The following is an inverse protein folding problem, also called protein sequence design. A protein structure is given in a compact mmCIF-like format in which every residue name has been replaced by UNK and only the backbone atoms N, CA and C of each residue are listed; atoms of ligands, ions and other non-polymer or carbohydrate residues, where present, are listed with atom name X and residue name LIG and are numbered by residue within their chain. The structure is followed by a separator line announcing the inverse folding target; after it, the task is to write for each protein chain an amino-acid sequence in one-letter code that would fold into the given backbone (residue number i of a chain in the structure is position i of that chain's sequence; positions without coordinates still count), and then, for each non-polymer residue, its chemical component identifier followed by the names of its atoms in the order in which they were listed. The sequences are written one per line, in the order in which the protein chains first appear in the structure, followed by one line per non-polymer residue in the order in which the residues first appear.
data_IF_637557894208
#
_entry.id   IF_637557894208
#
_cell.length_a   1.000
_cell.length_b   1.000
_cell.length_c   1.000
_cell.angle_alpha   90.00
_cell.angle_beta   90.00
_cell.angle_gamma   90.00
#
_symmetry.space_group_name_H-M   'P 1'
#
loop_
_entity.id
_entity.type
_entity.pdbx_description
1 polymer ?
#
# COMPACT_ATOMS: atom_id res chain seq x y z
N UNK A 1 2.22 13.40 21.52
CA UNK A 1 2.34 12.47 21.08
C UNK A 1 1.96 13.39 19.51
N UNK A 2 3.29 13.24 18.67
CA UNK A 2 2.90 13.54 17.16
C UNK A 2 1.73 12.84 17.02
N UNK A 3 1.09 13.74 15.55
CA UNK A 3 -0.15 14.05 14.65
C UNK A 3 -0.11 13.95 13.72
N UNK A 4 -0.58 13.12 12.72
CA UNK A 4 -0.22 13.01 11.24
C UNK A 4 -2.32 12.81 10.64
N UNK A 5 -2.09 13.57 9.53
CA UNK A 5 -3.45 13.24 9.23
C UNK A 5 -2.94 12.02 7.84
N UNK A 6 -3.95 11.49 7.43
CA UNK A 6 -4.19 10.27 6.71
C UNK A 6 -5.17 10.22 5.47
N UNK A 7 -5.15 10.98 4.15
CA UNK A 7 -6.04 11.15 3.66
C UNK A 7 -6.13 9.53 2.55
N UNK A 8 -7.33 8.61 2.59
CA UNK A 8 -7.54 7.96 1.99
C UNK A 8 -9.39 7.28 2.07
N UNK A 9 -9.61 7.09 1.07
CA UNK A 9 -11.12 6.22 0.94
C UNK A 9 -10.95 4.73 1.68
N UNK A 10 -9.42 3.85 1.52
CA UNK A 10 -8.71 2.72 1.70
C UNK A 10 -8.99 2.42 3.02
N UNK A 11 -9.82 1.74 3.89
CA UNK A 11 -9.81 1.66 5.59
C UNK A 11 -8.83 0.38 5.52
N UNK A 12 -8.64 -0.67 4.78
CA UNK A 12 -7.73 -1.46 5.19
C UNK A 12 -6.47 -0.48 5.15
N UNK A 13 -5.81 0.17 4.36
CA UNK A 13 -4.76 0.51 4.23
C UNK A 13 -4.55 2.15 5.31
N UNK A 14 -5.45 2.42 5.71
CA UNK A 14 -5.85 3.22 6.70
C UNK A 14 -6.21 2.70 8.49
N UNK A 15 -6.10 1.16 8.51
CA UNK A 15 -6.19 0.46 9.98
C UNK A 15 -4.64 0.31 9.80
N UNK A 16 -3.79 -0.52 8.49
CA UNK A 16 -2.03 -0.65 8.86
C UNK A 16 -1.90 0.28 8.87
N UNK A 17 -1.53 1.01 8.50
CA UNK A 17 -0.85 2.29 8.91
C UNK A 17 -1.15 2.87 10.41
N UNK A 18 -2.20 3.02 10.66
CA UNK A 18 -2.55 3.61 12.24
C UNK A 18 -1.81 2.28 12.96
N UNK A 19 -1.98 1.02 12.71
CA UNK A 19 -1.79 -0.03 13.32
C UNK A 19 0.33 0.73 13.75
N UNK A 20 0.71 0.35 12.92
CA UNK A 20 2.64 0.67 12.66
C UNK A 20 2.59 1.96 13.10
N UNK A 21 2.16 3.52 12.66
CA UNK A 21 2.51 4.42 13.63
C UNK A 21 1.84 4.31 14.99
N UNK A 22 1.27 3.91 15.45
CA UNK A 22 0.92 3.56 16.74
C UNK A 22 2.41 3.18 17.40
N UNK A 23 2.85 2.32 17.01
CA UNK A 23 4.61 1.41 17.98
C UNK A 23 5.38 2.74 17.93
N UNK A 24 5.31 3.78 17.06
CA UNK A 24 6.17 4.80 17.34
C UNK A 24 5.30 5.90 17.77
N UNK A 25 4.31 5.93 18.71
CA UNK A 25 4.17 7.24 19.47
C UNK A 25 3.66 8.33 18.42
N UNK A 26 3.19 7.75 17.23
CA UNK A 26 2.39 8.82 16.09
C UNK A 26 0.58 8.64 16.07
N UNK A 27 -0.06 9.39 16.27
CA UNK A 27 -1.51 9.19 16.46
C UNK A 27 -1.69 9.88 14.86
N UNK A 28 -2.02 8.39 13.55
CA UNK A 28 -2.18 8.98 12.34
C UNK A 28 -4.16 8.74 12.83
N UNK A 29 -4.71 10.18 12.15
CA UNK A 29 -5.82 10.89 11.81
C UNK A 29 -6.38 10.46 10.43
N UNK A 30 -7.35 9.43 10.54
CA UNK A 30 -7.58 9.10 9.12
C UNK A 30 -8.96 10.27 8.51
N UNK A 31 -8.57 10.23 7.44
CA UNK A 31 -10.00 11.33 6.51
C UNK A 31 -10.08 10.28 5.53
N UNK A 32 -11.24 10.24 5.23
CA UNK A 32 -11.97 9.40 3.99
C UNK A 32 -11.68 10.87 2.90
N UNK A 33 -11.20 10.46 2.12
CA UNK A 33 -10.81 12.11 1.28
C UNK A 33 -10.91 11.05 -0.54
N UNK A 34 -11.45 11.66 -1.28
CA UNK A 34 -11.63 11.18 -2.85
C UNK A 34 -10.37 12.26 -3.16
N UNK A 35 -9.27 11.58 -3.80
CA UNK A 35 -8.24 11.98 -4.53
C UNK A 35 -7.98 11.32 -5.66
N UNK A 36 -7.36 12.63 -6.35
CA UNK A 36 -7.35 12.14 -7.66
C UNK A 36 -6.59 11.10 -8.51
N UNK A 37 -6.85 10.15 -9.19
CA UNK A 37 -6.00 8.97 -9.76
C UNK A 37 -5.04 9.21 -10.92
N UNK A 38 -4.13 9.81 -11.16
CA UNK A 38 -3.79 10.36 -12.66
C UNK A 38 -3.36 9.19 -13.35
N UNK A 39 -4.13 8.86 -14.67
CA UNK A 39 -3.92 7.95 -15.40
C UNK A 39 -1.70 7.23 -16.05
N UNK A 40 -1.23 7.51 -15.01
CA UNK A 40 -0.04 7.18 -15.26
C UNK A 40 0.62 6.17 -14.34
N UNK A 41 1.36 5.34 -14.96
CA UNK A 41 2.52 4.22 -14.35
C UNK A 41 3.64 4.74 -13.35
N UNK A 42 3.43 5.81 -12.77
CA UNK A 42 4.35 6.23 -11.63
C UNK A 42 3.88 6.37 -10.50
N UNK A 43 4.04 5.69 -9.42
CA UNK A 43 3.64 5.75 -8.14
C UNK A 43 4.08 6.79 -7.33
N UNK A 44 4.97 7.13 -7.23
CA UNK A 44 6.20 8.13 -6.92
C UNK A 44 5.04 9.36 -7.53
N UNK A 45 4.47 9.44 -8.32
CA UNK A 45 3.83 10.53 -9.24
C UNK A 45 2.62 10.48 -8.48
N UNK A 46 2.31 9.43 -8.59
CA UNK A 46 0.37 9.19 -8.01
C UNK A 46 0.52 10.23 -6.58
N UNK A 47 1.19 9.78 -5.87
CA UNK A 47 1.41 9.69 -4.51
C UNK A 47 1.72 11.36 -3.55
N UNK A 48 2.77 11.79 -5.04
CA UNK A 48 3.04 13.45 -4.89
C UNK A 48 1.67 14.01 -5.08
N UNK A 49 1.03 14.12 -6.00
CA UNK A 49 -0.71 14.67 -6.46
C UNK A 49 -1.52 14.28 -5.57
N UNK A 50 -1.62 13.36 -4.72
CA UNK A 50 -2.99 12.90 -4.35
C UNK A 50 -2.66 13.32 -2.70
N UNK A 51 -0.97 13.39 -2.36
CA UNK A 51 -0.76 14.66 -1.10
C UNK A 51 -0.80 16.08 -1.01
N UNK A 52 -0.23 16.56 -2.42
CA UNK A 52 -0.69 18.02 -2.77
C UNK A 52 -1.88 18.26 -2.90
N UNK A 53 -3.24 17.89 -3.25
CA UNK A 53 -4.71 17.86 -3.20
C UNK A 53 -5.30 17.81 -1.97
N UNK A 54 -4.65 16.77 -0.93
CA UNK A 54 -5.04 16.43 -0.01
C UNK A 54 -4.51 18.00 1.34
N UNK A 55 -3.03 18.19 1.15
CA UNK A 55 -2.80 19.44 1.74
C UNK A 55 -3.98 20.54 1.17
N UNK A 56 -3.82 20.92 0.07
CA UNK A 56 -4.84 22.03 -0.68
C UNK A 56 -5.91 22.03 -0.05
N UNK A 57 -6.55 20.94 0.52
CA UNK A 57 -8.14 21.11 0.82
C UNK A 57 -8.10 21.24 2.60
N UNK A 58 -6.85 20.45 3.24
CA UNK A 58 -6.95 20.47 4.90
C UNK A 58 -6.07 21.65 5.57
N UNK A 59 -4.97 22.40 4.68
CA UNK A 59 -4.03 22.91 5.33
C UNK A 59 -3.51 22.34 6.33
N UNK A 60 -2.77 21.01 6.62
CA UNK A 60 -2.66 20.24 7.57
C UNK A 60 -1.67 19.35 7.20
N UNK A 61 -0.75 19.43 8.11
CA UNK A 61 0.56 18.15 7.52
C UNK A 61 -0.46 17.05 7.01
N UNK A 62 0.50 16.11 6.25
CA UNK A 62 -0.95 15.01 6.04
C UNK A 62 0.11 13.93 5.14
N UNK A 63 -0.56 12.45 4.49
CA UNK A 63 0.06 11.77 4.00
C UNK A 63 -0.99 10.94 2.76
N UNK A 64 -0.36 10.64 2.11
CA UNK A 64 -1.27 10.02 0.88
C UNK A 64 -0.45 8.64 0.29
N UNK A 65 -0.95 7.55 0.07
CA UNK A 65 -0.25 6.64 -0.29
C UNK A 65 -0.98 5.86 -1.45
N UNK A 66 -0.27 5.58 -2.07
CA UNK A 66 -0.26 5.05 -3.18
C UNK A 66 0.48 3.54 -3.61
N UNK A 67 -0.18 2.41 -4.12
CA UNK A 67 0.05 1.27 -3.81
C UNK A 67 -0.20 0.77 -5.59
N UNK A 68 1.19 -0.15 -5.99
CA UNK A 68 0.86 -1.26 -7.10
C UNK A 68 0.95 -2.05 -7.09
N UNK A 69 0.94 -3.16 -8.25
CA UNK A 69 1.33 -4.82 -8.43
C UNK A 69 1.72 -4.95 -9.45
N UNK A 70 3.21 -5.34 -9.41
CA UNK A 70 4.14 -5.80 -10.73
C UNK A 70 4.24 -7.48 -10.58
N UNK A 71 4.25 -7.55 -12.07
CA UNK A 71 4.30 -9.04 -12.48
C UNK A 71 5.39 -8.76 -13.70
N UNK A 72 6.42 -9.21 -12.94
CA UNK A 72 7.58 -9.43 -13.94
C UNK A 72 7.47 -9.82 -15.64
N UNK A 73 6.86 -11.18 -15.77
CA UNK A 73 6.60 -11.67 -16.46
C UNK A 73 5.53 -11.08 -17.51
N UNK A 74 4.88 -10.37 -16.73
CA UNK A 74 3.98 -9.16 -17.68
C UNK A 74 4.45 -7.84 -17.77
N UNK A 75 5.74 -7.80 -17.80
CA UNK A 75 6.33 -6.59 -17.88
C UNK A 75 5.88 -5.12 -16.74
N UNK A 76 5.79 -5.73 -15.88
CA UNK A 76 4.69 -5.34 -14.88
C UNK A 76 3.59 -4.50 -14.63
N UNK A 77 2.92 -5.43 -15.56
CA UNK A 77 1.38 -5.44 -15.14
C UNK A 77 0.86 -5.94 -14.48
N UNK A 78 -0.38 -5.45 -13.32
CA UNK A 78 -0.80 -4.29 -13.77
C UNK A 78 -0.63 -2.67 -13.83
N UNK A 79 0.92 -2.50 -12.66
CA UNK A 79 1.37 -1.54 -12.35
C UNK A 79 0.61 -0.75 -11.27
N UNK A 80 0.79 0.80 -11.49
CA UNK A 80 0.09 1.54 -10.77
C UNK A 80 -1.53 1.38 -10.82
N UNK A 81 -2.19 0.41 -11.69
CA UNK A 81 -3.67 0.35 -12.48
C UNK A 81 -4.29 -0.73 -11.88
N UNK A 82 -3.51 -1.38 -10.69
CA UNK A 82 -4.44 -2.41 -10.00
C UNK A 82 -5.97 -2.32 -9.61
N UNK A 83 -6.89 -1.08 -9.64
CA UNK A 83 -8.06 -1.05 -9.63
C UNK A 83 -8.68 -0.80 -10.41
N UNK A 84 -8.23 -0.62 -11.95
CA UNK A 84 -8.70 -0.58 -13.08
C UNK A 84 -8.66 -2.18 -13.46
N UNK A 85 -7.99 -2.73 -13.36
CA UNK A 85 -7.65 -4.12 -13.69
C UNK A 85 -8.71 -5.15 -12.71
N UNK A 86 -8.66 -4.65 -11.41
CA UNK A 86 -9.48 -5.57 -10.71
C UNK A 86 -10.79 -5.11 -11.05
N UNK A 87 -11.69 -4.33 -11.40
CA UNK A 87 -12.64 -3.86 -11.78
C UNK A 87 -13.22 -4.39 -13.21
N UNK A 88 -12.59 -4.68 -14.16
CA UNK A 88 -12.65 -4.99 -15.65
C UNK A 88 -11.90 -6.30 -15.59
N UNK A 89 -11.17 -7.19 -15.42
CA UNK A 89 -10.42 -8.52 -15.45
C UNK A 89 -10.56 -9.13 -14.49
N UNK A 90 -10.59 -8.68 -13.21
CA UNK A 90 -10.72 -9.40 -11.65
C UNK A 90 -9.44 -10.27 -11.91
N UNK A 91 -9.36 -10.88 -10.51
CA UNK A 91 -8.49 -11.89 -10.17
C UNK A 91 -8.07 -13.07 -11.56
N UNK A 92 -9.47 -13.43 -11.79
CA UNK A 92 -9.45 -14.47 -12.60
C UNK A 92 -8.61 -13.78 -14.15
N UNK A 93 -8.70 -12.63 -14.71
CA UNK A 93 -8.19 -12.11 -15.73
C UNK A 93 -6.66 -12.21 -15.66
N UNK A 94 -6.12 -12.19 -14.23
CA UNK A 94 -4.67 -12.03 -13.48
C UNK A 94 -4.31 -13.44 -13.84
N UNK A 95 -4.88 -13.95 -13.10
CA UNK A 95 -4.33 -15.43 -13.44
C UNK A 95 -4.51 -16.03 -14.57
N UNK A 96 -5.27 -15.70 -16.01
CA UNK A 96 -5.12 -16.64 -17.29
C UNK A 96 -3.91 -15.71 -17.77
N UNK A 97 -3.67 -14.26 -17.69
CA UNK A 97 -2.54 -13.53 -18.40
C UNK A 97 -1.23 -14.38 -17.66
N UNK A 98 -1.11 -15.10 -16.98
CA UNK A 98 0.22 -16.04 -16.12
C UNK A 98 -0.26 -17.20 -16.37
N UNK A 99 -1.20 -18.02 -17.02
CA UNK A 99 -1.75 -19.56 -17.51
C UNK A 99 -2.01 -19.98 -15.65
N UNK A 100 -2.24 -19.40 -15.01
CA UNK A 100 -2.23 -20.09 -13.73
C UNK A 100 -0.91 -20.32 -13.14
N UNK A 101 0.38 -19.71 -13.71
CA UNK A 101 1.42 -20.55 -12.92
C UNK A 101 2.22 -19.69 -11.93
N UNK A 102 2.60 -20.35 -11.16
CA UNK A 102 3.21 -19.53 -9.94
C UNK A 102 4.24 -18.34 -10.86
N UNK A 103 4.22 -17.29 -10.57
CA UNK A 103 4.92 -15.83 -11.37
C UNK A 103 5.31 -15.21 -9.83
N UNK A 104 6.38 -14.40 -10.25
CA UNK A 104 6.83 -13.95 -8.99
C UNK A 104 6.33 -12.72 -9.13
N UNK A 105 5.88 -11.54 -8.32
CA UNK A 105 5.58 -10.35 -8.40
C UNK A 105 5.56 -9.67 -6.68
N UNK A 106 5.02 -8.47 -6.50
CA UNK A 106 5.41 -7.57 -6.16
C UNK A 106 4.75 -6.48 -5.74
N UNK A 107 4.23 -6.01 -4.73
CA UNK A 107 3.83 -5.37 -4.42
C UNK A 107 4.97 -3.74 -3.67
N UNK A 108 4.15 -3.07 -4.66
CA UNK A 108 5.57 -1.48 -4.54
C UNK A 108 4.48 -0.36 -3.65
N UNK A 109 4.96 -0.19 -2.57
CA UNK A 109 4.00 1.52 -1.86
C UNK A 109 5.09 2.13 -2.21
N UNK A 110 4.21 3.79 -2.40
CA UNK A 110 4.52 4.44 -1.88
C UNK A 110 3.82 5.81 -1.06
N UNK A 111 4.21 6.53 -0.01
CA UNK A 111 3.70 7.52 1.34
C UNK A 111 4.58 8.48 0.51
N UNK A 112 3.57 9.53 0.24
CA UNK A 112 3.91 11.28 -0.03
C UNK A 112 3.73 11.90 1.51
N UNK A 113 4.51 12.65 1.99
CA UNK A 113 3.75 13.42 2.87
C UNK A 113 4.34 14.91 2.55
N UNK A 114 3.16 15.57 3.03
CA UNK A 114 3.23 17.24 3.02
C UNK A 114 3.21 18.13 4.09
N UNK A 115 3.82 18.68 4.51
CA UNK A 115 3.01 20.07 5.78
C UNK A 115 3.40 21.74 5.29
N UNK A 116 3.76 21.93 3.79
CA UNK A 116 3.16 22.98 3.42
C UNK A 116 4.73 23.87 3.22
N UNK A 117 5.84 23.31 4.42
CA UNK A 117 7.57 23.79 4.22
C UNK A 117 7.91 24.06 3.09
N UNK A 118 8.08 22.58 3.15
CA UNK A 118 8.83 22.27 1.57
C UNK A 118 7.61 22.51 -0.10
N UNK A 119 8.99 22.55 -0.96
CA UNK A 119 8.16 23.37 -2.08
C UNK A 119 7.53 21.79 -2.44
N UNK A 120 8.24 20.78 -2.58
CA UNK A 120 7.98 18.97 -3.10
C UNK A 120 7.77 18.38 -1.95
N UNK A 121 6.58 17.43 -1.91
CA UNK A 121 6.43 15.87 -0.99
C UNK A 121 7.53 15.48 -1.01
N UNK A 122 8.05 15.04 0.27
CA UNK A 122 8.46 14.02 0.74
C UNK A 122 8.36 12.51 0.68
N UNK A 123 8.73 11.70 0.11
CA UNK A 123 8.21 10.60 -0.49
C UNK A 123 9.08 9.33 0.33
N UNK A 124 8.52 8.28 0.83
CA UNK A 124 8.98 6.51 1.09
C UNK A 124 8.55 5.11 0.70
N UNK A 125 8.98 4.43 -0.25
CA UNK A 125 8.54 3.69 -0.35
C UNK A 125 9.56 2.07 -0.26
N UNK A 126 8.68 1.29 -0.42
CA UNK A 126 8.94 0.25 -0.44
C UNK A 126 8.53 -1.28 -0.86
N UNK A 127 8.85 -1.93 -0.67
CA UNK A 127 8.77 -3.58 -2.07
C UNK A 127 8.65 -4.43 -1.24
N UNK A 128 7.41 -5.45 -1.17
CA UNK A 128 6.87 -6.18 -0.74
C UNK A 128 6.96 -7.55 -1.76
N UNK A 129 7.81 -8.19 -1.82
CA UNK A 129 8.22 -9.62 -2.89
C UNK A 129 7.19 -10.62 -2.73
N UNK A 130 6.84 -11.57 -3.92
CA UNK A 130 6.30 -12.64 -3.37
C UNK A 130 6.21 -13.38 -4.78
N UNK A 131 4.87 -14.09 -4.37
CA UNK A 131 4.68 -15.02 -5.77
C UNK A 131 3.33 -15.33 -5.68
N UNK A 132 2.95 -15.74 -7.18
CA UNK A 132 1.42 -15.35 -7.68
C UNK A 132 0.87 -17.25 -7.24
N UNK A 133 -0.31 -17.08 -6.57
CA UNK A 133 -0.98 -18.16 -6.06
C UNK A 133 -1.37 -18.71 -7.65
N UNK A 134 -1.64 -20.05 -7.55
CA UNK A 134 -2.19 -20.56 -8.78
C UNK A 134 -3.51 -20.39 -8.99
N UNK A 135 -4.42 -20.22 -7.93
CA UNK A 135 -6.05 -19.67 -8.00
C UNK A 135 -6.15 -18.84 -6.65
N UNK A 136 -7.45 -18.39 -6.55
CA UNK A 136 -7.36 -17.58 -5.23
C UNK A 136 -7.64 -18.27 -4.02
N UNK A 137 -7.30 -18.08 -2.79
CA UNK A 137 -7.11 -18.57 -1.77
C UNK A 137 -6.89 -17.76 -0.61
N UNK A 138 -8.14 -18.28 0.64
CA UNK A 138 -8.49 -17.54 1.84
C UNK A 138 -9.57 -16.75 1.16
N UNK A 139 -9.87 -15.54 2.51
CA UNK A 139 -11.02 -14.72 2.31
C UNK A 139 -10.43 -13.42 2.66
N UNK A 140 -11.31 -12.29 2.29
CA UNK A 140 -11.34 -11.43 2.27
C UNK A 140 -11.69 -10.09 4.13
N UNK A 141 -10.20 -10.19 4.17
CA UNK A 141 -11.13 -10.06 5.85
C UNK A 141 -11.27 -8.51 6.06
N UNK A 142 -11.24 -7.84 7.05
CA UNK A 142 -11.49 -6.50 7.05
C UNK A 142 -9.77 -5.41 7.09
N UNK A 143 -9.06 -6.20 7.59
CA UNK A 143 -7.80 -5.77 7.28
C UNK A 143 -7.23 -5.95 6.00
N UNK A 144 -8.15 -5.90 5.23
CA UNK A 144 -7.42 -6.53 3.56
C UNK A 144 -7.49 -5.24 2.46
N UNK A 145 -6.49 -4.50 2.42
CA UNK A 145 -6.45 -3.36 1.75
C UNK A 145 -6.90 -3.20 -0.19
N UNK A 146 -6.56 -4.76 -0.66
CA UNK A 146 -6.41 -5.29 -1.54
C UNK A 146 -7.05 -6.53 -2.04
N UNK A 147 -7.95 -7.00 -2.91
CA UNK A 147 -8.92 -8.27 -3.25
C UNK A 147 -7.27 -9.17 -4.19
N UNK A 148 -6.31 -8.97 -4.16
CA UNK A 148 -4.83 -9.25 -4.66
C UNK A 148 -4.51 -10.18 -3.78
N UNK A 149 -4.59 -10.28 -2.08
CA UNK A 149 -4.24 -11.10 -1.39
C UNK A 149 -4.91 -12.09 -1.44
N UNK A 150 -5.41 -12.45 -1.86
CA UNK A 150 -6.08 -13.66 -2.29
C UNK A 150 -5.02 -14.82 -3.47
N UNK A 151 -4.13 -14.23 -4.16
CA UNK A 151 -3.20 -14.77 -4.70
C UNK A 151 -1.95 -14.49 -4.82
N UNK A 152 -1.62 -13.15 -3.46
CA UNK A 152 -0.07 -12.75 -3.49
C UNK A 152 0.21 -13.92 -1.95
N UNK A 153 1.33 -14.56 -2.38
CA UNK A 153 1.87 -15.41 -1.09
C UNK A 153 3.60 -14.72 -1.03
N UNK A 154 3.56 -14.00 0.09
CA UNK A 154 4.41 -13.31 0.00
C UNK A 154 6.18 -14.10 0.30
N UNK A 155 7.27 -13.82 -0.17
CA UNK A 155 8.53 -14.50 0.17
C UNK A 155 8.53 -15.05 1.25
N UNK A 156 9.06 -16.41 0.94
CA UNK A 156 9.06 -17.03 2.10
C UNK A 156 7.81 -17.68 2.94
N UNK A 157 6.82 -17.28 2.26
CA UNK A 157 5.38 -17.77 2.70
C UNK A 157 5.32 -18.83 2.01
N UNK A 158 4.37 -20.00 3.06
CA UNK A 158 3.27 -21.06 1.59
C UNK A 158 1.56 -20.31 1.85
N UNK A 159 1.52 -19.52 2.66
CA UNK A 159 0.20 -18.60 2.29
C UNK A 159 -0.21 -17.89 1.88
N UNK A 160 -1.42 -17.60 1.13
CA UNK A 160 -1.76 -16.31 0.46
C UNK A 160 -1.68 -15.17 1.92
N UNK A 161 -1.38 -13.78 1.47
CA UNK A 161 -2.19 -13.05 2.45
C UNK A 161 -3.87 -13.24 3.37
N UNK A 162 -4.64 -13.69 2.22
CA UNK A 162 -5.86 -13.71 2.83
C UNK A 162 -6.05 -15.13 3.18
N UNK A 163 -4.92 -16.14 3.10
CA UNK A 163 -5.15 -17.25 4.38
C UNK A 163 -4.98 -16.83 5.98
N UNK A 164 -3.79 -16.06 5.70
CA UNK A 164 -3.20 -16.10 7.20
C UNK A 164 -4.49 -15.61 8.11
N UNK A 165 -4.47 -16.05 9.35
CA UNK A 165 -5.27 -15.71 10.37
C UNK A 165 -4.78 -14.25 10.64
N UNK A 166 -5.24 -13.21 11.54
CA UNK A 166 -4.82 -12.28 12.23
C UNK A 166 -3.86 -11.92 12.88
N UNK A 167 -3.31 -13.07 13.63
CA UNK A 167 -1.88 -13.29 14.01
C UNK A 167 -0.88 -13.68 12.88
N UNK A 168 -1.09 -14.82 12.47
CA UNK A 168 0.26 -15.01 11.44
C UNK A 168 0.39 -13.72 10.37
N UNK A 169 -0.54 -12.81 10.22
CA UNK A 169 -0.20 -11.42 9.25
C UNK A 169 0.40 -10.72 10.01
N UNK A 170 -0.19 -10.71 11.38
CA UNK A 170 0.61 -9.71 12.42
C UNK A 170 1.95 -10.19 12.53
N UNK A 171 1.97 -11.31 12.91
CA UNK A 171 3.47 -11.82 13.12
C UNK A 171 4.40 -11.63 11.96
N UNK A 172 3.93 -12.07 10.78
CA UNK A 172 4.27 -11.97 9.36
C UNK A 172 4.83 -10.01 8.97
N UNK A 173 3.93 -9.19 9.14
CA UNK A 173 3.88 -7.73 9.38
C UNK A 173 5.20 -7.24 10.20
N UNK A 174 4.82 -7.34 11.22
CA UNK A 174 6.02 -6.98 12.01
C UNK A 174 7.40 -7.57 11.86
N UNK A 175 7.77 -8.61 11.37
CA UNK A 175 8.86 -8.95 10.92
C UNK A 175 9.31 -8.99 9.84
N UNK A 176 8.72 -7.98 8.30
CA UNK A 176 8.81 -7.72 6.95
C UNK A 176 8.56 -6.27 7.29
N UNK A 177 8.00 -5.27 8.31
CA UNK A 177 7.99 -3.98 8.51
C UNK A 177 9.51 -3.13 8.01
N UNK A 178 10.20 -3.62 8.60
CA UNK A 178 11.62 -2.75 9.06
C UNK A 178 11.70 -1.88 8.25
N UNK A 179 11.98 -2.37 6.77
CA UNK A 179 11.85 -1.26 5.83
C UNK A 179 10.92 -0.94 5.09
N UNK A 180 9.61 -0.71 5.91
CA UNK A 180 8.78 -0.32 5.45
C UNK A 180 8.75 1.09 4.99
N UNK A 181 7.53 1.89 3.98
CA UNK A 181 7.38 3.26 3.76
C UNK A 181 6.83 3.64 5.24
N UNK A 182 6.06 2.99 6.14
CA UNK A 182 5.31 3.49 6.98
C UNK A 182 6.57 3.67 8.11
N UNK A 183 7.85 2.76 8.51
CA UNK A 183 8.66 2.71 9.38
C UNK A 183 9.31 3.68 9.35
N UNK A 184 10.08 4.07 7.80
CA UNK A 184 10.90 4.80 7.20
C UNK A 184 10.16 6.60 7.26
N UNK A 185 9.02 6.98 7.31
CA UNK A 185 7.92 7.87 7.04
C UNK A 185 8.35 8.15 9.36
N UNK A 186 7.84 7.12 10.03
CA UNK A 186 7.81 7.42 11.11
C UNK A 186 9.29 7.64 12.08
N UNK A 187 10.35 7.07 11.52
CA UNK A 187 11.33 7.24 11.87
C UNK A 187 11.81 8.97 11.84
N UNK A 188 11.91 9.24 10.16
CA UNK A 188 11.99 10.72 9.85
C UNK A 188 11.27 11.28 10.83
N UNK A 189 9.89 11.17 10.29
CA UNK A 189 8.87 12.10 11.24
C UNK A 189 9.24 12.52 12.92
N UNK A 190 9.89 11.59 13.41
CA UNK A 190 9.62 12.01 14.61
C UNK A 190 10.93 12.70 15.28
N UNK A 191 12.27 12.70 14.13
CA UNK A 191 13.20 13.14 14.19
C UNK A 191 13.16 14.95 13.39
N UNK A 192 12.14 14.98 13.32
CA UNK A 192 11.53 16.45 12.61
C UNK A 192 11.32 17.58 13.89
N UNK A 193 11.99 18.55 14.29
CA UNK A 193 11.87 19.26 15.21
C UNK A 193 10.62 20.11 15.02
#
# INVERSE_FOLDING_TARGET
MKKIYFATRNKGKAHSLKRVLSEYGIKAIHIPMDLPEPKIDDLREIAKQKVITAYDRIKKPVIAIDSGFYIPSLKGFPGAFVNPVLKTIGIEGILKLTEAKPEKCEFKDCLAYRDGKSKQPLVFESITSGVLSTKPRGEIGDEAWSKLWLIFIPEGEKKTLAEMTSVEYLEWSKKHEQNSYAVQFAKWFLNQK
#
